data_IF_676873481142
#
_entry.id   IF_676873481142
#
_cell.length_a   1.000
_cell.length_b   1.000
_cell.length_c   1.000
_cell.angle_alpha   90.00
_cell.angle_beta   90.00
_cell.angle_gamma   90.00
#
_symmetry.space_group_name_H-M   'P 1'
#
loop_
_entity.id
_entity.type
_entity.pdbx_description
1 polymer ?
#
# COMPACT_ATOMS: atom_id res chain seq x y z
N UNK A 1 -5.04 4.17 -13.98
CA UNK A 1 -3.94 4.30 -13.27
C UNK A 1 -2.64 5.14 -14.23
N UNK A 2 -1.87 6.06 -13.89
CA UNK A 2 -0.90 6.56 -14.81
C UNK A 2 0.15 5.56 -14.34
N UNK A 3 0.50 4.55 -15.43
CA UNK A 3 1.87 4.10 -15.50
C UNK A 3 3.00 4.79 -15.65
N UNK A 4 3.02 5.62 -16.05
CA UNK A 4 4.37 7.00 -16.67
C UNK A 4 4.71 7.64 -15.11
N UNK A 5 3.76 7.65 -14.13
CA UNK A 5 4.33 8.26 -12.84
C UNK A 5 4.40 7.61 -12.06
N UNK A 6 3.90 5.82 -11.87
CA UNK A 6 4.65 4.66 -11.43
C UNK A 6 6.27 4.54 -11.68
N UNK A 7 6.34 4.20 -13.32
CA UNK A 7 7.57 4.44 -13.35
C UNK A 7 8.51 5.67 -13.19
N UNK A 8 8.50 6.78 -13.56
CA UNK A 8 9.51 7.68 -12.36
C UNK A 8 9.40 8.11 -11.34
N UNK A 9 8.23 7.23 -10.38
CA UNK A 9 8.62 6.94 -8.94
C UNK A 9 9.38 6.20 -8.51
N UNK A 10 9.49 5.09 -9.43
CA UNK A 10 10.39 3.72 -8.90
C UNK A 10 11.59 4.48 -9.06
N UNK A 11 11.68 4.84 -10.44
CA UNK A 11 13.45 5.52 -11.01
C UNK A 11 13.81 6.62 -9.83
N UNK A 12 12.86 7.71 -10.03
CA UNK A 12 13.18 9.03 -8.69
C UNK A 12 13.11 8.60 -7.23
N UNK A 13 12.41 8.17 -6.47
CA UNK A 13 12.58 7.67 -5.53
C UNK A 13 12.85 6.30 -4.88
N UNK A 14 12.95 5.27 -5.74
CA UNK A 14 12.68 3.67 -5.21
C UNK A 14 14.52 3.44 -6.09
N UNK A 15 14.86 3.80 -6.62
CA UNK A 15 16.35 3.97 -7.11
C UNK A 15 16.60 2.98 -7.97
N UNK A 16 15.39 2.43 -8.20
CA UNK A 16 15.33 1.27 -9.41
C UNK A 16 16.00 2.37 -10.83
N UNK A 17 16.64 1.04 -11.56
CA UNK A 17 17.22 1.67 -13.32
C UNK A 17 15.99 2.01 -13.59
N UNK A 18 16.01 2.60 -15.12
CA UNK A 18 14.83 2.91 -15.72
C UNK A 18 14.42 1.61 -16.26
N UNK A 19 15.87 0.65 -16.82
CA UNK A 19 15.77 -0.93 -17.40
C UNK A 19 14.66 -1.79 -16.14
N UNK A 20 14.86 -1.69 -14.70
CA UNK A 20 14.18 -2.48 -13.77
C UNK A 20 12.89 -1.68 -14.08
N UNK A 21 12.78 -0.48 -13.99
CA UNK A 21 11.34 -0.22 -13.64
C UNK A 21 10.61 -0.91 -14.84
N UNK A 22 11.04 -0.67 -16.31
CA UNK A 22 10.55 -1.32 -17.22
C UNK A 22 10.50 -2.80 -17.07
N UNK A 23 10.79 -3.73 -16.37
CA UNK A 23 10.96 -4.35 -16.24
C UNK A 23 9.92 -5.05 -15.74
N UNK A 24 8.97 -4.36 -14.04
CA UNK A 24 8.88 -4.21 -13.31
C UNK A 24 6.96 -4.03 -13.82
N UNK A 25 6.75 -3.76 -14.70
CA UNK A 25 5.94 -2.59 -15.26
C UNK A 25 5.31 -3.91 -16.25
N UNK A 26 5.99 -4.23 -17.16
CA UNK A 26 6.39 -5.18 -18.33
C UNK A 26 5.56 -6.98 -17.59
N UNK A 27 6.39 -7.31 -16.46
CA UNK A 27 5.92 -8.24 -16.21
C UNK A 27 4.69 -8.51 -15.23
N UNK A 28 4.23 -7.25 -15.02
CA UNK A 28 3.18 -6.74 -13.59
C UNK A 28 3.89 -7.12 -12.33
N UNK A 29 5.00 -6.78 -12.01
CA UNK A 29 5.46 -7.15 -11.01
C UNK A 29 5.31 -6.27 -9.92
N UNK A 30 3.91 -5.32 -10.32
CA UNK A 30 2.94 -4.27 -8.79
C UNK A 30 2.13 -4.52 -8.72
N UNK A 31 1.35 -4.38 -7.70
CA UNK A 31 -0.33 -4.05 -7.82
C UNK A 31 -0.51 -2.55 -7.02
N UNK A 32 -2.16 -2.46 -7.04
CA UNK A 32 -2.71 -1.15 -6.67
C UNK A 32 -3.82 -1.58 -5.41
N UNK A 33 -2.95 -1.35 -4.50
CA UNK A 33 -4.06 -1.93 -3.07
C UNK A 33 -5.17 -0.80 -2.81
N UNK A 34 -5.35 0.10 -3.62
CA UNK A 34 -6.45 0.99 -3.46
C UNK A 34 -5.97 2.38 -2.54
N UNK A 35 -6.90 3.35 -2.03
CA UNK A 35 -6.72 3.99 -1.50
C UNK A 35 -5.81 3.81 0.60
N UNK A 36 -5.65 4.87 0.71
CA UNK A 36 -4.98 5.04 2.50
C UNK A 36 -5.95 3.88 3.06
N UNK A 37 -7.03 4.89 3.17
CA UNK A 37 -8.20 4.70 3.74
C UNK A 37 -8.53 2.92 3.46
N UNK A 38 -8.73 2.46 2.35
CA UNK A 38 -9.08 1.06 2.09
C UNK A 38 -8.11 0.22 2.76
N UNK A 39 -6.53 0.34 2.33
CA UNK A 39 -5.42 -0.34 2.57
C UNK A 39 -5.83 -0.42 4.38
N UNK A 40 -6.00 0.78 4.76
CA UNK A 40 -5.78 0.51 6.85
C UNK A 40 -6.94 -0.61 6.94
N UNK A 41 -8.45 -0.37 6.24
CA UNK A 41 -9.80 -1.20 6.40
C UNK A 41 -9.06 -2.77 6.28
N UNK A 42 -8.24 -2.82 5.16
CA UNK A 42 -7.89 -4.11 4.85
C UNK A 42 -6.73 -4.59 6.11
N UNK A 43 -5.99 -4.00 6.48
CA UNK A 43 -4.90 -3.87 7.66
C UNK A 43 -5.66 -4.37 9.10
N UNK A 44 -6.55 -4.10 9.24
CA UNK A 44 -7.49 -3.71 10.61
C UNK A 44 -8.10 -5.40 10.23
N UNK A 45 -8.75 -5.68 9.68
CA UNK A 45 -9.55 -6.34 9.39
C UNK A 45 -8.68 -8.21 8.96
N UNK A 46 -7.57 -7.85 8.81
CA UNK A 46 -6.53 -9.19 8.54
C UNK A 46 -5.46 -9.17 9.67
N UNK A 47 -5.06 -7.71 9.97
CA UNK A 47 -4.03 -8.14 11.20
C UNK A 47 -4.51 -7.80 12.63
N UNK A 48 -5.39 -6.75 12.48
CA UNK A 48 -5.95 -6.78 13.65
C UNK A 48 -7.33 -7.35 14.65
N UNK A 49 -8.19 -7.04 13.84
CA UNK A 49 -9.33 -7.75 14.23
C UNK A 49 -9.79 -9.35 14.52
N UNK A 50 -8.50 -10.39 14.05
CA UNK A 50 -8.30 -11.92 14.30
C UNK A 50 -7.99 -11.88 15.78
N UNK A 51 -7.12 -10.86 16.06
CA UNK A 51 -6.75 -11.12 17.41
C UNK A 51 -7.63 -10.46 18.82
N UNK A 52 -8.81 -9.83 18.20
CA UNK A 52 -10.06 -9.47 19.05
C UNK A 52 -11.32 -10.20 18.98
N UNK A 53 -12.08 -9.92 20.27
CA UNK A 53 -13.26 -10.46 20.39
C UNK A 53 -14.26 -9.39 19.81
N UNK A 54 -15.71 -9.84 19.19
CA UNK A 54 -16.43 -9.20 18.65
C UNK A 54 -16.53 -7.35 19.58
N UNK A 55 -16.96 -7.86 20.86
CA UNK A 55 -16.83 -6.20 21.29
C UNK A 55 -15.94 -5.40 20.56
N UNK A 56 -14.47 -5.58 21.11
CA UNK A 56 -13.44 -4.88 20.89
C UNK A 56 -13.18 -4.06 19.56
N UNK A 57 -13.45 -5.61 18.72
CA UNK A 57 -13.47 -5.22 17.07
C UNK A 57 -14.71 -4.28 17.09
N UNK A 58 -15.26 -4.25 17.46
CA UNK A 58 -16.72 -3.07 16.68
C UNK A 58 -16.48 -2.14 17.48
N UNK A 59 -16.15 -1.51 19.02
CA UNK A 59 -15.36 -0.74 19.57
C UNK A 59 -14.25 0.31 19.17
N UNK A 60 -13.21 -0.53 18.70
CA UNK A 60 -12.18 -0.05 17.51
C UNK A 60 -12.37 0.69 16.12
N UNK A 61 -13.24 -0.31 15.07
CA UNK A 61 -13.51 0.05 14.24
C UNK A 61 -14.45 1.77 13.96
N UNK A 62 -14.85 1.80 15.15
CA UNK A 62 -15.91 3.13 15.12
C UNK A 62 -14.69 4.13 15.60
N UNK A 63 -13.48 4.25 16.28
CA UNK A 63 -12.82 5.34 16.53
C UNK A 63 -11.89 5.19 16.21
N UNK A 64 -11.08 4.41 14.91
CA UNK A 64 -9.71 4.22 14.03
C UNK A 64 -9.69 4.85 12.87
N UNK A 65 -8.68 5.81 12.75
CA UNK A 65 -8.82 6.35 11.88
C UNK A 65 -7.91 5.22 10.52
N UNK A 66 -8.88 4.65 9.79
CA UNK A 66 -8.17 4.13 8.48
C UNK A 66 -7.40 4.79 7.95
N UNK A 67 -7.18 5.79 7.66
CA UNK A 67 -6.33 6.29 6.47
C UNK A 67 -5.11 6.75 7.45
N UNK A 68 -5.12 6.92 8.73
CA UNK A 68 -3.53 7.23 9.35
C UNK A 68 -3.32 5.73 9.82
N UNK A 69 -3.90 4.35 9.89
CA UNK A 69 -3.61 3.53 10.04
C UNK A 69 -2.84 2.76 8.35
N UNK A 70 -3.22 2.94 7.51
CA UNK A 70 -3.22 2.72 6.43
C UNK A 70 -1.74 3.26 6.18
N UNK A 71 -1.54 4.80 6.20
CA UNK A 71 0.10 5.73 6.22
C UNK A 71 0.98 5.53 7.10
N UNK A 72 0.36 4.87 8.56
CA UNK A 72 1.63 4.08 9.01
C UNK A 72 2.45 2.94 8.99
N UNK A 73 1.29 2.25 8.41
CA UNK A 73 2.17 1.05 7.50
C UNK A 73 2.91 1.05 6.29
N UNK A 74 3.50 2.30 5.79
CA UNK A 74 4.13 2.34 4.19
C UNK A 74 5.61 2.57 5.81
N UNK A 75 6.11 1.73 5.96
CA UNK A 75 7.54 2.05 6.11
C UNK A 75 8.42 0.83 5.47
N UNK A 76 7.70 0.04 4.66
CA UNK A 76 8.61 -1.38 3.79
C UNK A 76 8.84 0.00 2.53
N UNK A 77 9.90 -0.46 2.43
CA UNK A 77 10.39 0.36 0.82
C UNK A 77 9.68 -0.34 -0.52
N UNK A 78 8.96 -1.32 0.04
CA UNK A 78 7.98 -1.77 -1.27
C UNK A 78 6.77 -1.62 -1.43
N UNK A 79 6.18 -0.97 -0.41
CA UNK A 79 4.92 0.13 -0.11
C UNK A 79 5.03 1.33 -0.19
N UNK A 80 4.42 2.16 -0.74
CA UNK A 80 3.92 3.78 -0.83
C UNK A 80 2.84 4.07 -1.50
N UNK A 81 2.93 5.44 -1.37
CA UNK A 81 1.18 6.39 -1.52
C UNK A 81 1.93 7.49 -2.65
N UNK A 82 1.14 6.96 -3.98
CA UNK A 82 1.42 7.31 -5.46
C UNK A 82 0.17 8.00 -5.47
N UNK A 83 -0.20 9.34 -5.63
CA UNK A 83 -1.32 10.11 -6.05
C UNK A 83 -2.81 9.55 -5.90
N UNK A 84 -2.60 9.74 -4.38
CA UNK A 84 -3.51 8.98 -3.23
C UNK A 84 -4.08 7.92 -3.48
N UNK A 85 -3.07 7.00 -3.92
CA UNK A 85 -3.33 5.59 -3.94
C UNK A 85 -2.27 4.33 -2.91
N UNK A 86 -2.26 3.29 -2.86
CA UNK A 86 -0.88 2.64 -2.40
C UNK A 86 -0.72 1.45 -3.08
N UNK A 87 0.71 1.61 -3.34
CA UNK A 87 1.65 0.75 -4.64
C UNK A 87 2.09 -0.23 -4.04
N UNK A 88 2.30 -1.53 -4.31
CA UNK A 88 3.08 -2.87 -4.03
C UNK A 88 4.08 -3.22 -4.61
N UNK A 89 5.46 -3.15 -4.85
CA UNK A 89 6.28 -3.82 -5.54
C UNK A 89 6.40 -5.37 -5.62
N UNK A 90 6.38 -5.85 -6.18
CA UNK A 90 7.23 -7.55 -5.83
C UNK A 90 7.93 -7.82 -7.01
N UNK A 91 8.72 -6.89 -7.15
CA UNK A 91 10.43 -7.17 -7.71
C UNK A 91 11.46 -7.79 -6.54
N UNK A 92 11.90 -8.89 -7.53
CA UNK A 92 12.87 -9.96 -6.82
C UNK A 92 13.92 -10.34 -7.35
#
# INVERSE_FOLDING_TARGET
>A
MDIKKLFLYMVDNLSYTPEEANEIINNDEYACLGTPEEYGEYLFENEIAIALDSYWETTLRSVIDFYELGMADLNDINRFELDGEIYEISHY
#
